data_IF_279535479702
#
_entry.id   IF_279535479702
#
_cell.length_a   1.000
_cell.length_b   1.000
_cell.length_c   1.000
_cell.angle_alpha   90.00
_cell.angle_beta   90.00
_cell.angle_gamma   90.00
#
_symmetry.space_group_name_H-M   'P 1'
#
loop_
_entity.id
_entity.type
_entity.pdbx_description
1 polymer ?
#
# COMPACT_ATOMS: atom_id res chain seq x y z
N UNK A 1 -9.54 -9.63 4.74
CA UNK A 1 -9.11 -8.71 3.89
C UNK A 1 -9.40 -7.33 3.89
N UNK A 2 -7.73 -6.58 3.62
CA UNK A 2 -7.71 -5.22 4.01
C UNK A 2 -8.25 -4.23 2.64
N UNK A 3 -9.07 -3.46 2.83
CA UNK A 3 -9.22 -2.37 2.00
C UNK A 3 -8.92 -1.34 2.34
N UNK A 4 -8.52 0.09 2.02
CA UNK A 4 -8.16 1.49 2.17
C UNK A 4 -7.45 2.34 0.92
N UNK A 5 -7.05 3.73 1.14
CA UNK A 5 -6.52 4.36 0.54
C UNK A 5 -5.05 4.47 1.04
N UNK A 6 -4.14 4.23 0.20
CA UNK A 6 -2.63 4.65 0.02
C UNK A 6 -2.28 6.14 0.36
N UNK A 7 -1.93 6.29 2.02
CA UNK A 7 -1.34 7.77 2.56
C UNK A 7 -0.29 7.91 2.01
N UNK A 8 0.72 6.37 2.01
CA UNK A 8 2.19 7.27 1.79
C UNK A 8 3.04 5.89 1.42
N UNK A 9 3.89 6.07 0.58
CA UNK A 9 4.66 5.10 0.04
C UNK A 9 5.71 5.40 0.36
N UNK A 10 5.99 4.16 1.83
CA UNK A 10 7.24 4.60 2.57
C UNK A 10 8.58 4.06 2.22
N UNK A 11 8.85 3.82 1.31
CA UNK A 11 9.63 2.53 0.10
C UNK A 11 9.27 1.81 -0.75
N UNK A 12 9.80 2.29 -2.11
CA UNK A 12 9.53 1.72 -2.90
C UNK A 12 10.98 0.84 -4.30
N UNK A 13 11.04 -0.35 -4.65
CA UNK A 13 12.37 -0.52 -4.88
C UNK A 13 11.71 -0.65 -6.38
N UNK A 14 12.63 -0.52 -7.42
CA UNK A 14 12.09 -0.21 -9.23
C UNK A 14 12.60 -1.37 -9.58
N UNK A 15 13.32 -2.35 -8.55
CA UNK A 15 14.31 -3.64 -9.40
C UNK A 15 13.19 -4.90 -9.33
N UNK A 16 12.33 -4.57 -8.40
CA UNK A 16 11.33 -5.88 -8.28
C UNK A 16 9.42 -5.17 -8.14
N UNK A 17 9.54 -3.89 -7.95
CA UNK A 17 7.94 -3.68 -7.75
C UNK A 17 8.05 -3.75 -6.43
N UNK A 18 8.96 -3.92 -5.11
CA UNK A 18 8.61 -4.09 -3.88
C UNK A 18 8.33 -3.04 -3.13
N UNK A 19 7.62 -2.65 -2.41
CA UNK A 19 6.34 -1.70 -2.02
C UNK A 19 6.29 -2.03 -0.08
N UNK A 20 6.92 -1.03 0.26
CA UNK A 20 5.89 -0.79 2.03
C UNK A 20 5.36 0.58 1.80
N UNK A 21 3.51 0.35 2.02
CA UNK A 21 2.66 1.36 2.01
C UNK A 21 2.33 1.78 3.78
N UNK A 22 1.98 2.87 3.78
CA UNK A 22 0.76 3.26 4.85
C UNK A 22 -0.57 3.55 4.48
N UNK A 23 -1.30 2.41 4.39
CA UNK A 23 -2.63 2.94 4.15
C UNK A 23 -3.63 3.03 5.53
N UNK A 24 -4.65 3.66 5.09
CA UNK A 24 -5.34 3.58 5.56
C UNK A 24 -7.15 3.66 5.66
N UNK A 25 -7.72 2.69 6.35
CA UNK A 25 -8.81 1.81 6.52
C UNK A 25 -9.72 2.29 7.69
N UNK A 26 -10.92 2.58 7.86
CA UNK A 26 -11.82 3.07 8.67
C UNK A 26 -11.19 3.75 10.07
N UNK A 27 -10.45 4.50 9.36
CA UNK A 27 -9.83 5.47 10.64
C UNK A 27 -8.54 4.72 11.57
N UNK A 28 -8.11 3.49 10.97
CA UNK A 28 -6.87 3.27 11.60
C UNK A 28 -5.85 2.83 10.37
N UNK A 29 -4.64 2.93 10.56
CA UNK A 29 -3.72 3.48 9.85
C UNK A 29 -2.78 1.53 10.32
N UNK A 30 -2.18 0.91 8.79
CA UNK A 30 -2.06 -0.15 8.45
C UNK A 30 -0.91 -0.09 7.37
N UNK A 31 0.33 -1.09 7.56
CA UNK A 31 1.62 -1.03 6.79
C UNK A 31 1.48 -2.34 6.59
N UNK A 32 1.48 -1.64 4.56
CA UNK A 32 1.00 -3.35 3.61
C UNK A 32 2.41 -3.44 3.11
N UNK A 33 3.57 -4.64 2.67
CA UNK A 33 4.27 -4.68 2.37
C UNK A 33 4.20 -6.17 1.17
N UNK A 34 4.81 -5.58 -0.06
CA UNK A 34 4.23 -6.41 -0.92
C UNK A 34 4.80 -6.16 -2.49
N UNK A 35 4.47 -6.34 -3.48
CA UNK A 35 5.03 -6.25 -5.04
C UNK A 35 3.82 -5.40 -5.44
N UNK A 36 3.59 -4.32 -5.89
CA UNK A 36 2.78 -3.37 -6.32
C UNK A 36 3.43 -2.54 -7.17
N UNK A 37 3.06 -3.03 -8.51
CA UNK A 37 3.86 -2.66 -10.05
C UNK A 37 3.32 -1.37 -9.86
N UNK A 38 2.28 -0.89 -10.04
CA UNK A 38 1.27 0.70 -10.40
C UNK A 38 0.34 0.47 -9.18
N UNK A 39 1.29 1.59 -8.43
CA UNK A 39 0.76 2.34 -7.23
C UNK A 39 0.70 3.77 -7.05
N UNK A 40 0.18 4.48 -6.71
CA UNK A 40 0.47 5.75 -6.15
C UNK A 40 -0.12 6.20 -4.99
N UNK A 41 0.17 7.11 -4.50
CA UNK A 41 -0.47 7.47 -2.88
C UNK A 41 -1.85 8.05 -3.16
N UNK A 42 -2.47 7.79 -2.54
CA UNK A 42 -4.05 8.41 -2.66
C UNK A 42 -5.10 6.80 -3.42
N UNK A 43 -4.21 6.09 -3.88
CA UNK A 43 -4.95 5.24 -4.70
C UNK A 43 -5.70 4.13 -3.52
N UNK A 44 -6.67 3.34 -4.23
CA UNK A 44 -7.58 2.92 -3.28
C UNK A 44 -7.05 1.54 -3.65
N UNK A 45 -7.16 0.88 -2.29
CA UNK A 45 -6.83 -0.68 -2.54
C UNK A 45 -7.26 -2.02 -1.83
N UNK A 46 -7.18 -3.07 -2.39
CA UNK A 46 -7.53 -3.96 -1.54
C UNK A 46 -6.52 -4.90 -1.57
N UNK A 47 -6.22 -6.22 -0.27
CA UNK A 47 -4.83 -6.95 0.05
C UNK A 47 -5.91 -7.97 0.92
N UNK A 48 -5.25 -9.42 0.19
CA UNK A 48 -5.87 -10.10 1.57
C UNK A 48 -4.70 -10.25 2.48
N UNK A 49 -5.30 -10.57 3.55
CA UNK A 49 -3.58 -10.65 4.57
C UNK A 49 -4.27 -11.82 5.47
#
# INVERSE_FOLDING_TARGET
MISGFVEKIVYKNNENAYCVLEVSSKGEEYVLVGTFPYIAEGDYIEAEG
#
